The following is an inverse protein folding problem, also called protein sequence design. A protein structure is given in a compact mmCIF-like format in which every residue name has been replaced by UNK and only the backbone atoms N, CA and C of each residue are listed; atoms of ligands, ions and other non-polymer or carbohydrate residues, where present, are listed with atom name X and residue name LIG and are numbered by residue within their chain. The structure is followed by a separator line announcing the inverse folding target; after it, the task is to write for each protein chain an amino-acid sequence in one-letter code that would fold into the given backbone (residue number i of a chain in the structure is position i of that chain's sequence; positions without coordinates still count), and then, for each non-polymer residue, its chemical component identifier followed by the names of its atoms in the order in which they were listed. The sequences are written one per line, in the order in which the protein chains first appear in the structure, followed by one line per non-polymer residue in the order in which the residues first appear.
data_IF_350146079318
#
_entry.id   IF_350146079318
#
_cell.length_a   1.000
_cell.length_b   1.000
_cell.length_c   1.000
_cell.angle_alpha   90.00
_cell.angle_beta   90.00
_cell.angle_gamma   90.00
#
_symmetry.space_group_name_H-M   'P 1'
#
loop_
_entity.id
_entity.type
_entity.pdbx_description
1 polymer ?
#
# COMPACT_ATOMS: atom_id res chain seq x y z
N UNK A 1 13.53 12.34 15.30
CA UNK A 1 14.10 11.11 16.08
C UNK A 1 15.24 10.30 16.20
N UNK A 2 15.50 10.44 14.62
CA UNK A 2 16.90 9.59 14.58
C UNK A 2 18.27 10.07 15.30
N UNK A 3 18.51 11.42 15.94
CA UNK A 3 19.51 11.68 16.85
C UNK A 3 18.64 11.60 18.47
N UNK A 4 17.77 10.67 18.61
CA UNK A 4 17.04 10.98 20.00
C UNK A 4 16.94 9.36 20.21
N UNK A 5 17.83 8.32 20.43
CA UNK A 5 17.60 7.42 19.98
C UNK A 5 16.33 6.40 20.73
N UNK A 6 15.31 7.05 19.75
CA UNK A 6 14.16 6.93 20.31
C UNK A 6 13.50 5.51 18.64
N UNK A 7 13.53 4.58 18.96
CA UNK A 7 12.86 3.48 17.59
C UNK A 7 11.69 3.97 16.77
N UNK A 8 11.78 3.20 15.97
CA UNK A 8 10.39 3.30 14.99
C UNK A 8 10.06 2.35 14.04
N UNK A 9 8.69 1.79 14.64
CA UNK A 9 7.77 0.87 14.64
C UNK A 9 6.87 0.98 13.18
N UNK A 10 7.01 0.62 12.54
CA UNK A 10 6.26 0.91 11.11
C UNK A 10 5.09 -0.06 11.00
N UNK A 11 3.93 1.03 11.50
CA UNK A 11 2.73 -0.21 10.90
C UNK A 11 2.42 0.54 9.43
N UNK A 12 1.23 -0.90 9.27
CA UNK A 12 0.53 -0.55 7.54
C UNK A 12 1.92 -0.67 6.76
N UNK A 13 2.80 -1.38 6.79
CA UNK A 13 3.25 -1.38 5.32
C UNK A 13 3.35 -1.84 4.39
N UNK A 14 2.43 -2.37 4.40
CA UNK A 14 1.25 -3.00 3.21
C UNK A 14 0.18 -2.15 2.71
N UNK A 15 -0.03 -1.05 3.49
CA UNK A 15 -1.25 -0.39 3.14
C UNK A 15 -2.39 -0.81 3.13
N UNK A 16 -2.83 -1.50 4.32
CA UNK A 16 -4.37 -2.43 4.33
C UNK A 16 -4.70 -3.48 3.32
N UNK A 17 -2.89 -4.41 2.65
CA UNK A 17 -3.16 -5.46 1.72
C UNK A 17 -3.15 -4.78 0.21
N UNK A 18 -3.33 -3.38 -0.05
CA UNK A 18 -3.33 -2.66 -1.81
C UNK A 18 -1.72 -3.18 -1.82
N UNK A 19 -0.64 -2.79 -1.38
CA UNK A 19 0.75 -3.31 -1.77
C UNK A 19 0.95 -4.86 -1.38
N UNK A 20 -0.39 -5.84 -1.90
CA UNK A 20 -0.08 -7.43 -2.03
C UNK A 20 -0.28 -7.31 -3.49
N UNK A 21 -0.54 -6.73 -4.57
CA UNK A 21 -1.28 -7.08 -5.39
C UNK A 21 -2.41 -7.09 -6.06
N UNK A 22 -3.11 -7.62 -4.74
CA UNK A 22 -4.91 -8.66 -4.05
C UNK A 22 -5.65 -7.51 -4.91
N UNK A 23 -5.69 -6.63 -5.40
CA UNK A 23 -6.14 -5.33 -5.83
C UNK A 23 -6.21 -5.05 -6.79
N UNK A 24 -4.80 -5.37 -7.58
CA UNK A 24 -4.61 -4.74 -9.04
C UNK A 24 -5.61 -4.98 -10.89
N UNK A 25 -5.52 -6.56 -10.47
CA UNK A 25 -6.99 -7.16 -11.58
C UNK A 25 -7.79 -6.68 -10.87
N UNK A 26 -8.53 -6.74 -9.92
CA UNK A 26 -9.89 -6.88 -10.08
C UNK A 26 -9.96 -5.59 -8.34
N UNK A 27 -10.60 -4.52 -8.78
CA UNK A 27 -10.43 -3.33 -7.68
C UNK A 27 -10.89 -3.93 -6.36
N UNK A 28 -10.97 -3.35 -4.82
CA UNK A 28 -11.68 -3.71 -3.57
C UNK A 28 -13.22 -3.88 -4.00
N UNK A 29 -13.86 -4.36 -2.98
CA UNK A 29 -15.16 -4.45 -3.16
C UNK A 29 -15.85 -3.28 -3.27
N UNK A 30 -15.61 -2.20 -2.43
CA UNK A 30 -16.23 -1.43 -2.32
C UNK A 30 -16.06 -0.17 -3.61
N UNK A 31 -15.06 -0.61 -4.42
CA UNK A 31 -14.75 0.82 -6.10
C UNK A 31 -14.98 -0.13 -6.96
N UNK A 32 -15.53 -1.55 -6.99
CA UNK A 32 -16.06 -2.37 -8.44
C UNK A 32 -17.32 -1.90 -8.80
N UNK A 33 -17.23 -1.39 -9.96
CA UNK A 33 -17.98 -1.19 -10.54
C UNK A 33 -19.45 -2.32 -11.06
N UNK A 34 -19.06 -3.33 -11.21
CA UNK A 34 -19.88 -4.95 -11.22
C UNK A 34 -20.15 -5.31 -9.98
N UNK A 35 -21.43 -4.68 -9.82
CA UNK A 35 -22.30 -5.44 -8.14
C UNK A 35 -21.69 -6.46 -8.19
N UNK A 36 -22.04 -7.49 -8.76
CA UNK A 36 -22.26 -9.28 -9.05
C UNK A 36 -20.32 -9.63 -8.13
N UNK A 37 -19.57 -8.72 -9.07
CA UNK A 37 -18.15 -9.14 -8.76
C UNK A 37 -17.86 -8.53 -7.10
N UNK A 38 -19.00 -7.37 -7.28
CA UNK A 38 -18.21 -6.74 -5.37
C UNK A 38 -18.87 -7.24 -4.33
N UNK A 39 -20.13 -8.07 -5.20
CA UNK A 39 -20.81 -8.92 -3.70
C UNK A 39 -20.79 -9.97 -3.38
N UNK A 40 -19.58 -11.18 -5.06
CA UNK A 40 -19.14 -11.96 -4.55
C UNK A 40 -17.48 -11.49 -3.85
N UNK A 41 -16.99 -10.76 -3.81
CA UNK A 41 -15.98 -10.34 -3.21
C UNK A 41 -16.07 -9.66 -1.87
N UNK A 42 -17.13 -9.22 -0.94
CA UNK A 42 -17.99 -8.76 -0.01
C UNK A 42 -18.26 -10.61 0.38
N UNK A 43 -18.65 -11.38 0.29
CA UNK A 43 -18.59 -12.39 0.52
C UNK A 43 -17.54 -13.72 0.64
N UNK A 44 -16.77 -13.33 -0.12
CA UNK A 44 -15.65 -14.16 -0.05
C UNK A 44 -14.35 -13.17 -0.32
N UNK A 45 -13.69 -12.54 1.19
CA UNK A 45 -12.59 -11.28 1.37
C UNK A 45 -11.47 -11.91 1.03
N UNK A 46 -10.93 -11.04 0.16
CA UNK A 46 -9.38 -11.44 -0.23
C UNK A 46 -8.46 -10.52 0.82
N UNK A 47 -9.17 -9.76 1.62
CA UNK A 47 -8.72 -8.79 2.55
C UNK A 47 -9.42 -7.87 3.29
N UNK A 48 -8.81 -6.72 3.61
CA UNK A 48 -9.25 -5.72 4.94
C UNK A 48 -10.30 -5.20 3.55
N UNK A 49 -9.84 -4.99 2.64
CA UNK A 49 -10.49 -3.80 1.88
C UNK A 49 -11.93 -4.64 1.01
N UNK A 50 -11.92 -5.37 1.19
CA UNK A 50 -13.59 -6.56 0.83
C UNK A 50 -13.92 -6.74 1.92
N UNK A 51 -13.64 -5.94 3.19
CA UNK A 51 -15.23 -5.97 4.37
C UNK A 51 -15.75 -4.67 4.45
N UNK A 52 -17.05 -5.01 4.83
CA UNK A 52 -17.63 -3.62 5.11
C UNK A 52 -16.81 -2.49 6.06
N UNK A 53 -16.36 -2.91 6.89
CA UNK A 53 -15.81 -1.88 7.69
C UNK A 53 -14.48 -1.11 7.62
N UNK A 54 -13.70 -1.79 7.37
CA UNK A 54 -12.60 -1.71 6.55
C UNK A 54 -12.60 -1.30 5.56
N UNK A 55 -13.49 -1.65 4.32
CA UNK A 55 -13.39 -1.19 2.89
C UNK A 55 -14.04 -0.30 2.89
N UNK A 56 -15.33 0.19 3.58
CA UNK A 56 -15.80 1.78 3.64
C UNK A 56 -14.86 2.69 4.20
N UNK A 57 -14.02 2.63 4.99
CA UNK A 57 -13.57 3.73 5.79
C UNK A 57 -11.67 3.73 5.54
N UNK A 58 -11.00 2.95 4.78
CA UNK A 58 -9.64 2.73 4.31
C UNK A 58 -9.60 3.13 2.70
N UNK A 59 -10.52 3.82 2.44
CA UNK A 59 -10.69 4.36 0.74
C UNK A 59 -8.72 5.43 0.75
N UNK A 60 -8.32 6.03 1.34
CA UNK A 60 -7.28 6.58 1.34
C UNK A 60 -6.08 5.58 0.61
N UNK A 61 -6.14 3.82 0.52
CA UNK A 61 -5.06 3.63 0.18
C UNK A 61 -5.60 3.20 -1.25
N UNK A 62 -6.38 4.13 -2.10
CA UNK A 62 -7.29 3.64 -3.39
C UNK A 62 -7.83 4.72 -3.89
N UNK A 63 -7.19 6.01 -3.45
CA UNK A 63 -7.06 7.35 -4.30
C UNK A 63 -6.51 6.87 -5.47
N UNK A 64 -7.15 7.85 -6.73
CA UNK A 64 -6.24 7.65 -7.89
C UNK A 64 -4.49 7.68 -8.04
N UNK A 65 -4.06 8.33 -7.18
CA UNK A 65 -2.52 8.90 -6.94
C UNK A 65 -2.00 7.74 -6.29
N UNK A 66 -2.67 7.08 -5.32
CA UNK A 66 -2.15 5.65 -4.72
C UNK A 66 -2.28 4.41 -5.48
N UNK A 67 -3.31 4.21 -6.36
CA UNK A 67 -3.66 3.58 -7.38
C UNK A 67 -2.34 3.27 -8.63
N UNK A 68 -2.24 4.49 -8.83
CA UNK A 68 -0.85 4.87 -10.31
C UNK A 68 0.33 4.53 -9.26
N UNK A 69 0.51 4.71 -7.96
CA UNK A 69 1.76 4.34 -7.47
C UNK A 69 1.96 3.04 -6.77
N UNK A 70 0.79 2.66 -6.69
CA UNK A 70 0.74 1.15 -6.75
C UNK A 70 1.13 0.01 -8.06
N UNK A 71 0.24 0.62 -9.08
CA UNK A 71 0.26 -0.24 -10.50
C UNK A 71 1.99 0.01 -10.86
N UNK A 72 2.98 1.14 -10.65
CA UNK A 72 4.06 1.77 -10.62
C UNK A 72 5.04 0.57 -10.39
N UNK A 73 4.72 0.80 -8.80
CA UNK A 73 5.02 -0.08 -7.88
C UNK A 73 5.27 -1.73 -8.30
N UNK A 74 4.13 -2.51 -9.16
CA UNK A 74 4.17 -3.77 -9.26
C UNK A 74 4.84 -4.14 -10.77
N UNK A 75 5.08 -3.15 -11.43
CA UNK A 75 5.82 -3.22 -12.79
C UNK A 75 7.14 -3.64 -12.22
N UNK A 76 7.30 -2.09 -11.15
CA UNK A 76 9.13 -2.56 -10.62
C UNK A 76 9.51 -4.06 -9.97
N UNK A 77 8.45 -4.61 -9.37
CA UNK A 77 8.41 -5.82 -8.60
C UNK A 77 8.51 -6.66 -9.69
N UNK A 78 7.65 -6.86 -10.65
CA UNK A 78 7.39 -7.93 -11.88
C UNK A 78 9.03 -8.04 -12.52
N UNK A 79 9.27 -6.80 -12.86
CA UNK A 79 10.57 -6.16 -13.87
C UNK A 79 11.67 -6.88 -13.55
N UNK A 80 11.66 -7.40 -11.79
CA UNK A 80 12.96 -7.64 -11.23
C UNK A 80 12.47 -9.10 -10.63
N UNK A 81 11.42 -9.72 -10.90
CA UNK A 81 11.40 -11.54 -11.03
C UNK A 81 10.81 -11.10 -9.29
N UNK A 82 10.20 -10.29 -8.33
CA UNK A 82 9.82 -10.62 -7.14
C UNK A 82 8.31 -10.20 -7.08
N UNK A 83 7.48 -10.25 -5.81
CA UNK A 83 6.13 -9.96 -5.51
C UNK A 83 6.11 -8.38 -5.30
N UNK A 84 4.83 -7.87 -5.48
CA UNK A 84 5.09 -6.64 -4.77
C UNK A 84 4.92 -6.51 -3.61
N UNK A 85 4.26 -7.69 -3.06
CA UNK A 85 4.58 -7.81 -1.17
C UNK A 85 6.15 -8.06 -0.61
N UNK A 86 6.78 -8.99 -1.82
CA UNK A 86 8.23 -8.61 -1.68
C UNK A 86 8.70 -7.21 -1.79
N UNK A 87 8.67 -6.72 -2.55
CA UNK A 87 9.56 -5.51 -2.63
C UNK A 87 8.83 -4.70 -1.59
N UNK A 88 7.67 -4.52 -0.95
CA UNK A 88 7.27 -3.55 -0.26
C UNK A 88 7.82 -4.04 1.27
N UNK A 89 8.01 -5.07 1.72
CA UNK A 89 8.14 -5.63 2.95
C UNK A 89 9.84 -5.58 2.77
N UNK A 90 10.93 -5.70 1.86
CA UNK A 90 12.14 -5.41 1.65
C UNK A 90 12.64 -4.07 1.74
N UNK A 91 11.78 -3.09 0.98
CA UNK A 91 12.23 -1.64 1.05
C UNK A 91 11.35 -1.16 2.29
N UNK A 92 10.81 -1.82 3.11
CA UNK A 92 10.49 -1.03 4.93
C UNK A 92 11.65 -1.41 5.35
N UNK A 93 11.85 -2.71 5.98
CA UNK A 93 13.23 -3.09 6.16
C UNK A 93 14.58 -2.73 5.55
N UNK A 94 14.69 -2.02 4.97
CA UNK A 94 16.14 -1.46 4.20
C UNK A 94 16.27 0.36 4.94
N UNK A 95 14.95 0.55 5.42
CA UNK A 95 15.07 2.08 5.97
C UNK A 95 15.77 2.11 7.19
N UNK A 96 16.89 2.89 7.61
CA UNK A 96 17.63 3.56 8.67
C UNK A 96 16.74 3.92 9.63
N UNK A 97 15.33 4.17 9.63
CA UNK A 97 15.16 4.66 10.68
C UNK A 97 13.80 3.44 11.13
N UNK A 98 13.53 2.63 10.82
CA UNK A 98 12.81 1.63 11.03
C UNK A 98 13.52 0.55 11.94
N UNK A 99 12.89 0.59 12.73
CA UNK A 99 13.62 -0.84 13.69
C UNK A 99 12.88 -1.86 13.87
N UNK A 100 11.19 -1.61 13.41
CA UNK A 100 10.75 -3.14 13.70
C UNK A 100 9.48 -2.96 12.57
N UNK A 101 8.68 -3.77 12.32
CA UNK A 101 7.33 -3.40 11.16
C UNK A 101 6.68 -4.70 12.19
N UNK A 102 5.30 -4.08 12.18
CA UNK A 102 3.96 -4.71 12.66
C UNK A 102 3.37 -4.71 11.45
N UNK A 103 3.54 -6.33 10.74
CA UNK A 103 3.14 -6.54 9.99
C UNK A 103 1.60 -7.80 10.39
N UNK A 104 0.20 -7.70 9.75
CA UNK A 104 -1.00 -8.55 10.05
C UNK A 104 -0.91 -9.97 8.91
N UNK A 105 -1.81 -10.74 9.41
CA UNK A 105 -1.73 -11.90 8.47
C UNK A 105 -3.66 -12.61 9.06
N UNK A 106 -3.51 -12.81 7.76
CA UNK A 106 -5.38 -13.73 7.77
C UNK A 106 -4.84 -14.68 7.39
N UNK A 107 -3.80 -15.88 6.96
CA UNK A 107 -3.48 -16.76 6.82
C UNK A 107 -2.11 -17.37 7.30
N UNK A 108 -1.91 -18.80 7.96
CA UNK A 108 0.05 -18.78 7.65
C UNK A 108 0.51 -18.47 6.45
N UNK A 109 0.42 -18.80 5.86
CA UNK A 109 0.69 -18.34 4.14
C UNK A 109 1.75 -17.36 4.39
N UNK A 110 0.44 -16.34 4.45
CA UNK A 110 1.09 -14.91 4.77
C UNK A 110 2.02 -14.50 5.71
N UNK A 111 1.84 -15.17 6.85
CA UNK A 111 2.89 -14.76 7.88
C UNK A 111 4.56 -15.61 7.40
N UNK A 112 4.52 -16.86 7.09
CA UNK A 112 5.74 -17.15 6.01
C UNK A 112 6.19 -16.43 5.31
N UNK A 113 5.53 -15.86 4.11
CA UNK A 113 5.83 -14.96 3.45
C UNK A 113 6.40 -13.77 3.77
N UNK A 114 5.96 -13.16 5.05
CA UNK A 114 6.14 -11.79 5.55
C UNK A 114 7.89 -12.32 6.64
N UNK A 115 7.60 -13.67 6.84
CA UNK A 115 9.12 -13.84 7.78
C UNK A 115 10.22 -13.76 7.00
N UNK A 116 9.99 -14.54 5.74
CA UNK A 116 11.00 -14.96 4.41
C UNK A 116 11.47 -13.56 3.77
N UNK A 117 10.71 -12.70 3.34
CA UNK A 117 11.02 -10.99 3.07
C UNK A 117 11.71 -10.26 3.87
N UNK A 118 11.36 -10.13 5.18
CA UNK A 118 11.81 -9.33 6.24
C UNK A 118 13.09 -10.74 6.69
N UNK A 119 13.30 -11.37 6.32
CA UNK A 119 14.87 -11.74 6.78
C UNK A 119 15.93 -11.94 6.05
N UNK A 120 15.43 -11.40 4.21
CA UNK A 120 16.28 -11.93 3.66
C UNK A 120 17.33 -10.96 3.99
N UNK A 121 18.27 -11.49 3.73
CA UNK A 121 20.28 -10.53 4.18
C UNK A 121 20.17 -9.82 2.37
N UNK A 122 19.92 -9.94 1.61
CA UNK A 122 20.43 -9.71 0.33
C UNK A 122 19.22 -8.36 0.00
N UNK A 123 19.88 -6.66 0.10
CA UNK A 123 19.17 -5.67 0.25
C UNK A 123 18.79 -5.92 -1.30
N UNK A 124 17.49 -4.71 -1.63
CA UNK A 124 16.92 -4.45 -2.70
C UNK A 124 18.18 -3.39 -3.39
N UNK A 125 18.22 -3.66 -5.24
CA UNK A 125 19.80 -2.97 -5.06
C UNK A 125 19.36 -1.06 -5.37
N UNK A 126 19.99 -0.38 -5.84
CA UNK A 126 20.32 0.73 -5.37
C UNK A 126 19.47 1.17 -7.14
N UNK A 127 19.68 0.43 -7.90
CA UNK A 127 18.37 0.73 -9.00
C UNK A 127 17.23 0.67 -8.68
N UNK A 128 16.67 -0.48 -8.44
CA UNK A 128 15.32 -0.77 -7.39
C UNK A 128 14.69 0.70 -7.00
N UNK A 129 15.17 1.06 -5.75
CA UNK A 129 15.36 2.11 -4.51
C UNK A 129 15.46 3.29 -5.40
N UNK A 130 16.05 3.54 -6.78
CA UNK A 130 16.11 4.73 -7.45
C UNK A 130 14.57 5.16 -8.14
N UNK A 131 14.29 3.84 -8.39
CA UNK A 131 13.08 3.24 -9.10
C UNK A 131 11.66 3.81 -8.61
N UNK A 132 12.17 3.22 -7.40
CA UNK A 132 10.66 3.41 -6.32
C UNK A 132 10.90 4.87 -5.89
N UNK A 133 12.07 5.52 -5.75
CA UNK A 133 11.49 7.04 -5.68
C UNK A 133 11.57 8.01 -6.86
N UNK A 134 11.57 7.26 -7.83
CA UNK A 134 11.21 8.05 -9.06
C UNK A 134 9.51 8.04 -8.56
N UNK A 135 8.76 7.14 -8.56
CA UNK A 135 7.47 6.55 -8.64
C UNK A 135 7.14 7.74 -7.41
N UNK A 136 7.87 7.54 -5.96
CA UNK A 136 7.22 8.06 -4.65
C UNK A 136 7.45 9.93 -5.03
N UNK A 137 8.13 10.30 -6.07
CA UNK A 137 7.99 11.82 -6.19
C UNK A 137 6.98 12.20 -7.06
N UNK A 138 6.61 10.96 -8.02
CA UNK A 138 5.96 11.67 -9.30
C UNK A 138 4.44 11.45 -7.93
N UNK A 139 4.19 10.58 -7.28
CA UNK A 139 2.58 10.05 -6.71
C UNK A 139 2.74 11.01 -5.26
N UNK A 140 3.29 12.12 -5.01
CA UNK A 140 3.64 12.58 -3.84
C UNK A 140 2.45 12.31 -2.28
N UNK A 141 2.40 12.27 -1.78
CA UNK A 141 1.18 12.09 -0.67
C UNK A 141 -0.27 11.67 -1.06
N UNK A 142 -0.07 10.38 -1.63
CA UNK A 142 -0.87 9.62 -2.28
C UNK A 142 -2.17 9.46 -1.61
N UNK A 143 -1.95 9.40 -0.07
CA UNK A 143 -3.04 8.85 0.71
C UNK A 143 -4.02 9.90 0.64
N UNK A 144 -3.38 11.18 0.52
CA UNK A 144 -4.15 12.64 1.00
C UNK A 144 -4.40 12.76 -0.62
N UNK A 145 -3.74 12.88 -1.33
CA UNK A 145 -4.33 13.59 -2.49
C UNK A 145 -5.48 12.51 -3.00
N UNK A 146 -6.83 13.09 -3.74
CA UNK A 146 -7.77 12.48 -4.03
C UNK A 146 -8.78 13.34 -4.57
N UNK A 147 -9.21 12.84 -5.89
CA UNK A 147 -10.71 13.53 -6.90
C UNK A 147 -11.55 13.35 -5.84
N UNK A 148 -11.63 12.67 -5.23
CA UNK A 148 -13.11 12.15 -4.55
C UNK A 148 -13.58 13.27 -3.09
N UNK A 149 -12.38 13.99 -2.95
CA UNK A 149 -12.80 14.57 -1.83
C UNK A 149 -13.74 15.91 -2.31
N UNK A 150 -14.83 16.36 -1.74
CA UNK A 150 -15.66 17.42 -1.82
C UNK A 150 -15.18 18.39 -1.04
N UNK A 151 -15.64 19.89 -1.00
CA UNK A 151 -15.88 20.64 0.42
C UNK A 151 -15.90 19.76 1.56
N UNK A 152 -14.86 20.55 2.51
CA UNK A 152 -14.76 20.21 3.64
C UNK A 152 -15.89 20.23 4.58
N UNK A 153 -16.10 19.81 6.15
CA UNK A 153 -17.33 20.28 6.69
C UNK A 153 -18.11 21.37 6.75
N UNK A 154 -17.29 22.18 6.65
CA UNK A 154 -18.19 24.10 6.03
C UNK A 154 -18.17 24.43 5.34
N UNK A 155 -18.14 23.35 3.78
CA UNK A 155 -18.42 23.63 2.74
C UNK A 155 -17.30 24.38 2.26
N UNK A 156 -16.01 24.44 2.20
CA UNK A 156 -14.79 25.35 1.91
C UNK A 156 -13.63 24.49 1.87
N UNK A 157 -12.76 24.60 1.28
CA UNK A 157 -11.31 23.95 0.87
C UNK A 157 -11.87 22.64 -0.11
N UNK A 158 -10.22 21.78 -0.09
CA UNK A 158 -10.72 20.27 -0.84
C UNK A 158 -9.18 19.46 0.42
N UNK A 159 -10.04 18.36 0.95
CA UNK A 159 -9.28 17.48 1.57
C UNK A 159 -8.20 16.88 0.83
N UNK A 160 -7.37 17.40 0.74
CA UNK A 160 -6.14 17.27 -0.26
C UNK A 160 -4.96 17.81 -0.96
N UNK A 161 -3.93 17.79 -1.10
CA UNK A 161 -2.99 18.55 -1.93
C UNK A 161 -3.38 18.31 -3.75
N UNK A 162 -3.97 19.09 -4.46
CA UNK A 162 -4.07 19.20 -5.82
C UNK A 162 -2.63 19.01 -6.02
N UNK A 163 -2.33 17.61 -7.31
CA UNK A 163 -1.21 16.74 -7.55
C UNK A 163 -0.68 18.45 -8.68
N UNK A 164 0.63 18.56 -8.80
CA UNK A 164 1.29 19.47 -9.86
C UNK A 164 0.90 18.83 -11.06
#
# INVERSE_FOLDING_TARGET
PYNENVGFMAYNALAGGMLTGKYLERPAAFDDEDRSRATASLQQPRGRMDTRGWGSTLYRYRTDAARSAIDQYAQIAKANGMSLTELSLRWCRQRSLITTTLVGHSNLQQLEESIKYLTMKKPLSDKIMWDIDVVHMQNRLPMFSSNRVGKDWNGEGEIGEPIP
#
